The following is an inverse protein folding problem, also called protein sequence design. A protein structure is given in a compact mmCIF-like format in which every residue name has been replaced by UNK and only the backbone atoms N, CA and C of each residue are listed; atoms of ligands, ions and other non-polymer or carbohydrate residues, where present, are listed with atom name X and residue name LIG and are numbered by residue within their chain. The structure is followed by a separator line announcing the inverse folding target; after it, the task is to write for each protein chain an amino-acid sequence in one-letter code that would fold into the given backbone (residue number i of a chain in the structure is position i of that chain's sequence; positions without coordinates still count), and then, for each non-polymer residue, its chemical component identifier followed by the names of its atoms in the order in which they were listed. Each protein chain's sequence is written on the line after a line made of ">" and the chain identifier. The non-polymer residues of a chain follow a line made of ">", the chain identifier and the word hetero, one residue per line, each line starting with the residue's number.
data_IF_109513924242
#
_entry.id   IF_109513924242
#
_cell.length_a   1.000
_cell.length_b   1.000
_cell.length_c   1.000
_cell.angle_alpha   90.00
_cell.angle_beta   90.00
_cell.angle_gamma   90.00
#
_symmetry.space_group_name_H-M   'P 1'
#
loop_
_entity.id
_entity.type
_entity.pdbx_description
1 polymer ?
#
# COMPACT_ATOMS: atom_id res chain seq x y z
N UNK A 1 3.32 -15.08 27.47
CA UNK A 1 4.14 -14.28 26.21
C UNK A 1 3.46 -14.37 24.97
N UNK A 2 2.46 -13.21 24.98
CA UNK A 2 1.49 -12.66 23.39
C UNK A 2 2.20 -13.28 22.28
N UNK A 3 1.79 -13.89 21.60
CA UNK A 3 2.89 -14.14 20.09
C UNK A 3 1.83 -12.94 19.76
N UNK A 4 2.54 -12.12 19.12
CA UNK A 4 2.21 -10.58 18.49
C UNK A 4 2.39 -11.54 16.80
N UNK A 5 0.90 -12.06 16.82
CA UNK A 5 1.09 -12.94 14.86
C UNK A 5 1.44 -12.10 14.14
N UNK A 6 1.66 -12.20 12.55
CA UNK A 6 1.59 -11.13 12.07
C UNK A 6 2.87 -11.75 10.78
N UNK A 7 2.87 -10.86 9.92
CA UNK A 7 3.63 -11.48 8.57
C UNK A 7 4.50 -10.16 7.69
N UNK A 8 5.89 -10.43 7.78
CA UNK A 8 6.60 -9.39 7.38
C UNK A 8 6.64 -9.39 5.59
N UNK A 9 6.56 -8.73 4.88
CA UNK A 9 6.37 -8.79 3.53
C UNK A 9 7.54 -7.26 2.74
N UNK A 10 8.83 -7.83 1.65
CA UNK A 10 9.69 -7.31 1.27
C UNK A 10 9.09 -6.34 0.11
N UNK A 11 9.38 -5.37 0.06
CA UNK A 11 8.43 -4.08 -0.56
C UNK A 11 10.02 -3.24 -1.07
N UNK A 12 10.27 -3.78 -2.42
CA UNK A 12 11.74 -3.14 -2.91
C UNK A 12 13.25 -3.10 -1.70
N UNK A 13 13.76 -2.42 -1.47
CA UNK A 13 14.76 -2.11 0.01
C UNK A 13 13.71 -2.04 0.99
N UNK A 14 12.25 -1.45 0.65
CA UNK A 14 11.96 -1.72 2.56
C UNK A 14 10.97 -3.09 2.72
N UNK A 15 10.36 -2.94 4.09
CA UNK A 15 9.50 -4.08 4.19
C UNK A 15 8.53 -3.42 5.41
N UNK A 16 7.39 -4.03 4.53
CA UNK A 16 5.83 -4.22 5.08
C UNK A 16 5.92 -4.83 6.49
N UNK A 17 5.23 -4.50 7.79
CA UNK A 17 4.79 -5.64 8.67
C UNK A 17 3.92 -4.84 8.66
N UNK A 18 2.62 -6.36 9.04
CA UNK A 18 1.73 -6.87 9.03
C UNK A 18 1.30 -7.71 10.61
N UNK A 19 0.90 -6.38 11.19
CA UNK A 19 0.42 -6.95 12.45
C UNK A 19 -1.19 -7.84 12.89
N UNK A 20 -1.70 -8.23 13.81
CA UNK A 20 -2.64 -8.63 14.31
C UNK A 20 -3.45 -7.09 15.13
N UNK A 21 -3.83 -6.81 14.40
CA UNK A 21 -4.74 -5.43 15.02
C UNK A 21 -5.38 -4.84 13.90
N UNK A 22 -6.57 -4.04 14.63
CA UNK A 22 -7.41 -3.56 13.54
C UNK A 22 -7.20 -1.90 12.54
N UNK A 23 -7.64 -1.88 11.87
CA UNK A 23 -7.39 -1.50 10.51
C UNK A 23 -6.67 0.40 10.80
N UNK A 24 -5.98 0.61 9.80
CA UNK A 24 -5.52 1.99 10.44
C UNK A 24 -6.18 2.87 9.38
N UNK A 25 -7.40 3.55 9.18
CA UNK A 25 -8.42 4.29 8.62
C UNK A 25 -7.76 5.57 8.11
N UNK A 26 -7.05 6.29 8.93
CA UNK A 26 -6.45 7.47 8.36
C UNK A 26 -4.81 7.93 7.83
N UNK A 27 -4.39 7.08 8.41
CA UNK A 27 -2.68 6.50 7.28
C UNK A 27 -2.79 5.44 6.64
N UNK A 28 -2.39 5.83 6.06
CA UNK A 28 -1.86 4.67 4.83
C UNK A 28 -0.27 4.31 3.91
N UNK A 29 -0.05 3.14 3.89
CA UNK A 29 1.55 3.34 3.04
C UNK A 29 1.44 3.87 1.57
N UNK A 30 1.98 4.16 1.09
CA UNK A 30 2.40 4.73 -0.59
C UNK A 30 3.42 4.12 -0.90
N UNK A 31 3.17 3.23 -2.22
CA UNK A 31 4.28 2.09 -2.81
C UNK A 31 4.13 3.04 -4.14
N UNK A 32 5.75 3.16 -4.09
CA UNK A 32 5.93 3.37 -5.84
C UNK A 32 6.32 2.38 -6.83
N UNK A 33 5.73 2.11 -7.48
CA UNK A 33 5.86 1.08 -8.70
C UNK A 33 6.28 1.65 -10.07
N UNK A 34 7.07 0.82 -10.78
CA UNK A 34 7.56 1.30 -12.40
C UNK A 34 6.28 1.22 -13.43
N UNK A 35 5.50 0.29 -12.95
CA UNK A 35 4.43 -0.02 -13.93
C UNK A 35 3.12 -0.10 -13.17
N UNK A 36 2.32 1.16 -13.45
CA UNK A 36 0.61 0.58 -13.07
C UNK A 36 0.24 -0.37 -14.39
N UNK A 37 0.32 -1.56 -14.09
CA UNK A 37 -0.42 -2.50 -14.90
C UNK A 37 -1.95 -1.96 -15.51
N UNK A 38 -2.32 -1.90 -16.95
CA UNK A 38 -3.12 -1.56 -17.77
C UNK A 38 -4.73 -1.72 -17.19
N UNK A 39 -4.89 -2.29 -15.73
CA UNK A 39 -5.60 -3.22 -15.11
C UNK A 39 -6.46 -1.68 -14.44
N UNK A 40 -5.45 -0.88 -13.85
CA UNK A 40 -6.17 0.23 -13.03
C UNK A 40 -6.07 1.51 -13.54
N UNK A 41 -6.95 2.46 -14.17
CA UNK A 41 -6.66 3.73 -14.35
C UNK A 41 -6.40 4.50 -12.79
N UNK A 42 -4.94 5.28 -13.11
CA UNK A 42 -4.89 6.16 -12.01
C UNK A 42 -5.54 7.55 -11.88
N UNK A 43 -5.21 8.12 -11.10
CA UNK A 43 -5.76 9.70 -11.33
C UNK A 43 -4.41 10.58 -11.34
N UNK A 44 -4.33 11.47 -11.54
CA UNK A 44 -3.37 12.40 -11.98
C UNK A 44 -3.02 13.60 -11.19
N UNK A 45 -1.82 13.50 -9.93
CA UNK A 45 -1.95 14.50 -9.53
C UNK A 45 -0.53 15.40 -9.29
N UNK A 46 0.16 16.97 -9.65
CA UNK A 46 1.51 17.27 -9.48
C UNK A 46 2.42 16.27 -10.30
N UNK A 47 2.02 15.62 -11.48
CA UNK A 47 2.95 14.96 -12.07
C UNK A 47 3.62 13.30 -11.77
N UNK A 48 2.45 12.85 -10.80
CA UNK A 48 2.24 11.36 -10.33
C UNK A 48 0.96 10.78 -10.39
N UNK A 49 0.90 9.39 -11.32
CA UNK A 49 0.08 8.94 -11.42
C UNK A 49 -0.19 7.97 -10.18
N UNK A 50 -1.48 8.01 -9.80
CA UNK A 50 -1.88 7.19 -8.00
C UNK A 50 -2.92 6.51 -8.19
N UNK A 51 -3.38 5.28 -8.33
CA UNK A 51 -4.63 4.87 -7.21
C UNK A 51 -4.78 4.33 -5.82
N UNK A 52 -5.93 3.97 -5.46
CA UNK A 52 -6.26 3.28 -4.16
C UNK A 52 -6.63 2.37 -4.42
N UNK A 53 -6.48 1.12 -3.42
CA UNK A 53 -6.91 -0.14 -3.36
C UNK A 53 -6.87 -0.30 -1.70
N UNK A 54 -8.41 -0.95 -1.30
CA UNK A 54 -8.12 -1.78 -0.15
C UNK A 54 -8.00 -2.99 0.16
N UNK A 55 -7.02 -3.10 0.89
CA UNK A 55 -6.77 -4.50 1.82
C UNK A 55 -8.05 -5.62 1.80
N UNK A 56 -7.65 -6.58 2.29
CA UNK A 56 -8.81 -7.16 2.83
C UNK A 56 -9.34 -7.32 4.12
N UNK A 57 -8.57 -6.29 4.59
CA UNK A 57 -8.84 -5.87 6.13
C UNK A 57 -9.74 -4.91 6.42
N UNK A 58 -9.52 -4.04 5.29
CA UNK A 58 -10.02 -2.79 4.87
C UNK A 58 -8.68 -1.06 5.25
N UNK A 59 -7.71 -1.70 5.26
CA UNK A 59 -6.89 -0.51 4.80
C UNK A 59 -6.43 -0.08 3.77
N UNK A 60 -6.45 1.32 3.55
CA UNK A 60 -6.19 1.86 2.36
C UNK A 60 -4.53 1.69 2.01
N UNK A 61 -4.66 1.27 0.82
CA UNK A 61 -3.15 1.44 0.36
C UNK A 61 -3.18 2.11 -0.74
N UNK A 62 -1.91 2.97 -1.05
CA UNK A 62 -1.56 3.96 -2.19
C UNK A 62 -0.73 3.13 -3.02
N UNK A 63 -0.91 3.58 -4.39
CA UNK A 63 0.13 2.80 -5.26
C UNK A 63 0.53 4.01 -6.59
N UNK A 64 1.65 4.56 -6.68
CA UNK A 64 1.75 5.26 -7.42
C UNK A 64 2.87 5.75 -8.16
N UNK A 65 2.97 6.12 -9.19
CA UNK A 65 4.32 6.50 -10.72
C UNK A 65 4.23 7.88 -10.57
N UNK A 66 5.34 7.82 -10.45
CA UNK A 66 6.70 9.57 -11.14
C UNK A 66 5.96 9.34 -12.61
N UNK A 67 5.68 10.26 -13.24
CA UNK A 67 5.99 10.81 -14.39
C UNK A 67 7.08 11.49 -14.94
#
# INVERSE_FOLDING_TARGET
>A
MAKQGGVWFRCGIHQLPIGIQEPALKSHPAFQIENLGKVVKGELLQGIERFFVYDPFGNRQEFLKKI
#
